data_IF_841315766760
#
_entry.id   IF_841315766760
#
_cell.length_a   1.000
_cell.length_b   1.000
_cell.length_c   1.000
_cell.angle_alpha   90.00
_cell.angle_beta   90.00
_cell.angle_gamma   90.00
#
_symmetry.space_group_name_H-M   'P 1'
#
loop_
_entity.id
_entity.type
_entity.pdbx_description
1 polymer ?
#
# COMPACT_ATOMS: atom_id res chain seq x y z
N UNK A 1 -12.96 1.20 -3.58
CA UNK A 1 -12.99 2.72 -3.19
C UNK A 1 -14.47 3.01 -3.58
N UNK A 2 -15.15 2.82 -4.60
CA UNK A 2 -16.55 3.45 -5.38
C UNK A 2 -17.07 3.51 -4.25
N UNK A 3 -17.60 2.63 -3.30
CA UNK A 3 -18.50 2.12 -2.35
C UNK A 3 -18.11 3.38 -1.19
N UNK A 4 -17.02 3.24 -0.88
CA UNK A 4 -16.78 4.29 0.29
C UNK A 4 -17.13 5.36 -0.06
N UNK A 5 -16.15 6.00 -1.57
CA UNK A 5 -16.77 7.24 -1.66
C UNK A 5 -18.44 7.72 -2.06
N UNK A 6 -19.01 6.37 -2.12
CA UNK A 6 -20.79 6.41 -2.27
C UNK A 6 -21.24 6.59 -1.03
N UNK A 7 -20.46 7.04 -0.15
CA UNK A 7 -20.99 6.65 1.50
C UNK A 7 -21.62 5.40 1.90
N UNK A 8 -21.38 4.29 1.05
CA UNK A 8 -22.05 2.59 1.26
C UNK A 8 -21.14 2.02 2.00
N UNK A 9 -20.98 2.52 3.78
CA UNK A 9 -19.62 1.93 4.15
C UNK A 9 -19.81 0.42 4.52
N UNK A 10 -20.88 -0.07 4.92
CA UNK A 10 -21.59 -1.18 4.83
C UNK A 10 -20.64 -2.13 4.16
N UNK A 11 -21.09 -2.01 2.83
CA UNK A 11 -20.65 -2.59 1.22
C UNK A 11 -19.31 -2.70 1.62
N UNK A 12 -18.75 -1.63 1.83
CA UNK A 12 -17.11 -1.23 1.68
C UNK A 12 -16.75 -2.02 2.46
N UNK A 13 -16.70 -2.06 3.66
CA UNK A 13 -16.37 -2.91 4.90
C UNK A 13 -16.48 -4.57 4.80
N UNK A 14 -17.35 -5.35 4.68
CA UNK A 14 -17.56 -6.30 3.67
C UNK A 14 -16.23 -6.81 2.51
N UNK A 15 -16.09 -5.74 0.96
CA UNK A 15 -15.25 -5.94 0.19
C UNK A 15 -14.06 -5.81 0.83
N UNK A 16 -13.71 -4.88 1.47
CA UNK A 16 -12.15 -4.58 2.58
C UNK A 16 -11.79 -6.23 3.38
N UNK A 17 -12.76 -6.70 3.94
CA UNK A 17 -12.91 -7.53 4.83
C UNK A 17 -12.48 -8.94 4.15
N UNK A 18 -13.05 -9.21 2.80
CA UNK A 18 -13.30 -10.69 2.06
C UNK A 18 -11.60 -10.36 1.46
N UNK A 19 -10.89 -8.91 1.02
CA UNK A 19 -9.95 -8.90 -0.10
C UNK A 19 -8.97 -9.15 1.42
N UNK A 20 -9.23 -8.58 2.41
CA UNK A 20 -7.71 -9.22 3.83
C UNK A 20 -7.82 -10.49 3.77
N UNK A 21 -9.10 -10.76 3.81
CA UNK A 21 -9.25 -12.73 4.74
C UNK A 21 -8.54 -13.29 3.58
N UNK A 22 -9.07 -13.23 2.58
CA UNK A 22 -8.43 -13.83 1.14
C UNK A 22 -7.18 -13.72 0.87
N UNK A 23 -6.18 -12.61 1.48
CA UNK A 23 -4.70 -12.32 1.27
C UNK A 23 -3.94 -13.05 2.32
N UNK A 24 -4.77 -12.96 3.82
CA UNK A 24 -4.34 -14.07 5.35
C UNK A 24 -4.19 -15.07 4.64
N UNK A 25 -5.08 -15.67 4.00
CA UNK A 25 -5.17 -16.83 3.46
C UNK A 25 -4.08 -17.26 2.45
N UNK A 26 -3.61 -17.00 1.52
CA UNK A 26 -2.62 -16.70 0.53
C UNK A 26 -1.51 -16.72 1.11
N UNK A 27 -1.05 -15.54 2.03
CA UNK A 27 0.37 -15.52 3.00
C UNK A 27 0.33 -16.70 3.56
N UNK A 28 -0.89 -17.56 4.23
CA UNK A 28 -0.67 -18.90 4.98
C UNK A 28 -0.13 -20.09 4.41
N UNK A 29 -1.15 -20.20 3.11
CA UNK A 29 -1.30 -21.06 2.08
C UNK A 29 0.43 -21.06 1.32
N UNK A 30 0.90 -20.31 1.00
CA UNK A 30 1.87 -20.24 -0.05
C UNK A 30 2.92 -19.51 0.72
N UNK A 31 3.33 -18.59 2.00
CA UNK A 31 3.96 -18.15 2.70
C UNK A 31 5.10 -17.00 1.49
N UNK A 32 3.75 -16.38 0.82
CA UNK A 32 4.10 -14.89 -0.17
C UNK A 32 3.33 -14.00 0.82
N UNK A 33 3.79 -13.10 1.62
CA UNK A 33 3.05 -11.81 2.19
C UNK A 33 2.65 -11.45 0.68
N UNK A 34 1.59 -11.19 0.68
CA UNK A 34 0.53 -10.14 -0.75
C UNK A 34 0.80 -8.74 -0.72
N UNK A 35 1.68 -8.47 -1.33
CA UNK A 35 2.03 -6.86 -0.94
C UNK A 35 1.42 -6.03 -1.60
N UNK A 36 0.24 -6.61 -2.44
CA UNK A 36 -0.66 -5.64 -2.90
C UNK A 36 -1.86 -5.30 -2.17
N UNK A 37 -1.81 -5.50 -0.41
CA UNK A 37 -2.58 -5.06 0.58
C UNK A 37 -2.30 -4.23 1.14
N UNK A 38 -1.47 -2.44 0.79
CA UNK A 38 -1.36 -1.40 1.30
C UNK A 38 -2.84 -0.56 1.26
N UNK A 39 -3.06 -0.39 -0.28
CA UNK A 39 -4.22 0.28 -0.89
C UNK A 39 -5.58 -0.32 -0.01
N UNK A 40 -5.82 -1.88 -0.23
CA UNK A 40 -6.92 -2.46 0.60
C UNK A 40 -6.37 -1.66 1.74
N UNK A 41 -6.03 -1.76 2.66
CA UNK A 41 -5.55 -1.62 4.03
C UNK A 41 -5.94 -0.08 4.48
N UNK A 42 -5.47 0.92 4.08
CA UNK A 42 -5.49 2.38 3.85
C UNK A 42 -7.48 2.58 3.75
N UNK A 43 -7.81 1.95 2.24
CA UNK A 43 -9.13 2.49 1.94
C UNK A 43 -10.13 1.92 3.01
N UNK A 44 -9.84 0.56 4.12
CA UNK A 44 -10.74 0.40 5.12
C UNK A 44 -10.51 1.26 6.33
N UNK A 45 -8.61 1.58 6.72
CA UNK A 45 -9.11 2.63 6.78
C UNK A 45 -9.84 3.91 7.08
N UNK A 46 -9.52 4.38 6.18
CA UNK A 46 -10.53 5.22 5.46
C UNK A 46 -12.07 5.24 5.50
N UNK A 47 -12.98 3.73 5.41
CA UNK A 47 -14.29 3.34 6.24
C UNK A 47 -14.31 3.93 7.80
N UNK A 48 -13.21 3.22 8.41
CA UNK A 48 -13.37 3.27 9.97
C UNK A 48 -13.56 5.18 10.36
N UNK A 49 -13.04 5.62 9.86
CA UNK A 49 -12.56 6.93 10.14
C UNK A 49 -14.30 7.42 9.54
N UNK A 50 -14.63 7.71 8.73
CA UNK A 50 -15.92 7.68 8.04
C UNK A 50 -17.26 7.31 9.67
N UNK A 51 -16.69 6.45 10.22
CA UNK A 51 -17.87 5.79 10.85
C UNK A 51 -17.41 6.38 12.54
N UNK A 52 -16.38 7.28 12.98
CA UNK A 52 -15.64 8.02 13.61
C UNK A 52 -14.78 6.89 14.30
N UNK A 53 -14.41 5.68 14.26
CA UNK A 53 -13.77 4.70 14.94
C UNK A 53 -12.06 4.73 14.74
N UNK A 54 -11.82 6.12 15.92
CA UNK A 54 -10.58 6.42 15.50
C UNK A 54 -9.02 5.24 15.88
N UNK A 55 -9.38 4.33 16.89
CA UNK A 55 -8.58 3.18 16.99
C UNK A 55 -8.53 2.64 16.13
N UNK A 56 -9.51 1.47 15.24
CA UNK A 56 -9.87 1.06 13.96
C UNK A 56 -8.90 1.63 12.86
N UNK A 57 -8.88 2.95 12.56
CA UNK A 57 -8.89 3.39 11.54
C UNK A 57 -7.15 3.77 11.76
N UNK A 58 -6.66 3.87 12.91
CA UNK A 58 -5.27 4.05 13.23
C UNK A 58 -4.47 2.36 12.92
N UNK A 59 -5.17 1.99 13.70
CA UNK A 59 -4.70 0.08 13.37
C UNK A 59 -4.22 -0.07 11.94
N UNK A 60 -5.51 0.23 11.11
CA UNK A 60 -5.21 -0.33 9.77
C UNK A 60 -4.36 1.12 8.87
N UNK A 61 -4.45 1.82 9.47
CA UNK A 61 -3.73 3.07 8.39
C UNK A 61 -2.11 2.59 9.10
N UNK A 62 -1.74 2.33 9.89
CA UNK A 62 -0.46 1.42 10.51
C UNK A 62 -0.02 0.50 10.20
N UNK A 63 -0.73 -0.96 9.75
CA UNK A 63 -0.38 -1.98 8.85
C UNK A 63 -0.08 -1.82 7.99
N UNK A 64 -1.05 -0.68 6.76
CA UNK A 64 -0.66 -0.09 5.58
C UNK A 64 0.05 0.81 5.24
N UNK A 65 1.15 1.45 6.25
CA UNK A 65 2.34 1.97 6.55
C UNK A 65 3.51 0.83 6.12
N UNK A 66 3.35 0.28 7.43
CA UNK A 66 4.17 -0.85 7.44
C UNK A 66 4.46 -1.58 6.36
N UNK A 67 3.40 -2.17 4.88
CA UNK A 67 3.05 -2.96 3.85
C UNK A 67 3.72 -2.03 3.12
N UNK A 68 3.66 -0.74 3.35
CA UNK A 68 3.51 0.00 1.84
C UNK A 68 5.56 -0.04 1.93
N UNK A 69 5.82 0.33 3.37
CA UNK A 69 7.27 0.54 3.53
C UNK A 69 8.36 -0.38 3.31
N UNK A 70 8.07 -1.98 3.27
CA UNK A 70 8.14 -3.11 3.04
C UNK A 70 8.90 -3.33 1.36
N UNK A 71 7.41 -2.46 0.65
CA UNK A 71 7.80 -2.56 -0.85
C UNK A 71 7.98 -1.06 -1.22
N UNK A 72 8.51 -0.04 -0.64
CA UNK A 72 9.08 1.13 -1.31
C UNK A 72 8.32 1.75 -2.09
N UNK A 73 6.83 1.92 -1.94
CA UNK A 73 5.79 2.33 -2.27
C UNK A 73 5.73 3.76 -1.95
N UNK A 74 6.19 4.75 -2.03
CA UNK A 74 6.20 5.80 -1.66
C UNK A 74 4.68 6.62 -1.86
N UNK A 75 3.88 6.26 -2.89
CA UNK A 75 2.58 6.43 -2.63
C UNK A 75 1.52 6.04 -1.70
N UNK A 76 1.96 5.01 -2.04
CA UNK A 76 1.10 3.87 -0.37
C UNK A 76 1.34 4.73 0.76
N UNK A 77 2.42 4.63 0.90
CA UNK A 77 3.06 5.23 2.62
C UNK A 77 2.74 6.30 2.80
N UNK A 78 2.61 7.71 1.51
CA UNK A 78 2.01 8.93 2.11
C UNK A 78 0.43 8.83 2.06
N UNK A 79 -0.42 8.02 1.45
CA UNK A 79 -1.87 7.63 1.86
C UNK A 79 -1.67 6.83 3.09
N UNK A 80 -1.69 6.27 3.66
CA UNK A 80 -1.50 5.71 4.79
C UNK A 80 -1.02 6.43 6.21
N UNK A 81 -0.29 7.60 5.62
CA UNK A 81 0.14 8.65 6.83
C UNK A 81 -0.61 9.62 6.56
N UNK A 82 -1.45 10.05 5.83
CA UNK A 82 -2.62 10.85 5.59
C UNK A 82 -4.38 10.21 6.41
N UNK A 83 -4.23 8.98 6.26
CA UNK A 83 -5.31 8.36 6.97
C UNK A 83 -4.84 8.74 8.81
N UNK A 84 -3.34 8.22 8.77
CA UNK A 84 -2.60 8.41 10.43
C UNK A 84 -3.13 9.86 10.80
N UNK A 85 -3.62 10.90 10.36
CA UNK A 85 -3.50 12.29 10.48
C UNK A 85 -5.05 13.12 10.42
N UNK A 86 -5.55 11.54 9.84
CA UNK A 86 -7.34 11.45 9.32
C UNK A 86 -7.90 10.89 11.41
N UNK A 87 -7.17 10.00 11.70
CA UNK A 87 -7.36 8.94 12.73
C UNK A 87 -7.04 9.73 13.98
N UNK A 88 -5.70 10.81 14.03
CA UNK A 88 -5.66 11.57 14.68
C UNK A 88 -6.52 13.05 15.38
N UNK A 89 -6.81 13.73 14.21
CA UNK A 89 -8.03 14.50 13.98
C UNK A 89 -9.38 13.96 15.12
N UNK A 90 -9.67 12.76 14.63
CA UNK A 90 -10.85 12.29 15.21
C UNK A 90 -11.01 12.27 16.59
N UNK A 91 -9.67 12.08 17.47
CA UNK A 91 -9.64 12.55 18.84
C UNK A 91 -9.22 13.34 19.06
N UNK A 92 -9.17 14.92 18.25
CA UNK A 92 -8.61 16.05 18.67
C UNK A 92 -7.07 16.13 19.32
N UNK A 93 -6.24 15.12 18.56
CA UNK A 93 -5.23 15.40 18.22
C UNK A 93 -4.35 16.28 17.24
N UNK A 94 -4.97 17.31 17.14
CA UNK A 94 -4.60 18.38 15.87
C UNK A 94 -3.14 18.35 16.00
N UNK A 95 -2.28 18.36 16.96
CA UNK A 95 -0.99 18.61 17.11
C UNK A 95 -0.14 17.41 15.73
N UNK A 96 -0.51 16.39 16.53
CA UNK A 96 -0.26 15.29 16.06
C UNK A 96 -0.72 14.87 14.01
N UNK A 97 -1.82 15.42 13.98
CA UNK A 97 -2.46 15.43 12.62
C UNK A 97 -1.75 16.02 11.70
N UNK A 98 -1.10 17.71 12.37
CA UNK A 98 -0.53 18.42 11.32
C UNK A 98 1.09 18.33 11.29
N UNK A 99 1.51 17.02 11.72
CA UNK A 99 2.89 16.83 11.59
C UNK A 99 2.93 15.65 10.46
N UNK A 100 1.75 14.67 10.95
CA UNK A 100 1.64 13.90 9.67
C UNK A 100 1.27 14.42 8.54
N UNK A 101 0.79 15.45 8.13
CA UNK A 101 0.61 16.15 6.77
C UNK A 101 1.85 17.10 6.35
N UNK A 102 2.63 17.10 6.88
CA UNK A 102 3.66 17.88 6.82
C UNK A 102 4.56 16.77 6.46
N UNK A 103 4.78 15.53 6.80
CA UNK A 103 5.69 14.26 6.42
C UNK A 103 4.78 13.69 4.94
N UNK A 104 3.34 13.71 5.02
CA UNK A 104 2.97 13.34 3.85
C UNK A 104 3.47 13.84 3.05
N UNK A 105 3.23 15.54 2.94
CA UNK A 105 3.76 16.40 1.87
C UNK A 105 5.43 16.11 1.04
N UNK A 106 6.58 15.93 2.35
CA UNK A 106 7.56 15.57 2.06
C UNK A 106 8.06 14.12 1.21
N UNK A 107 6.63 13.14 1.67
CA UNK A 107 6.54 11.94 0.85
C UNK A 107 5.86 12.01 -0.28
N UNK A 108 4.98 13.31 -0.86
CA UNK A 108 4.46 13.31 -2.03
C UNK A 108 5.41 14.21 -3.08
N UNK A 109 6.36 14.98 -2.66
CA UNK A 109 7.38 16.02 -3.36
C UNK A 109 8.41 14.70 -3.62
N UNK A 110 9.20 13.65 -2.86
CA UNK A 110 10.26 13.38 -3.18
C UNK A 110 9.48 12.47 -4.36
N UNK A 111 7.99 11.55 -4.58
CA UNK A 111 7.72 11.11 -5.41
C UNK A 111 8.16 11.66 -6.83
N UNK A 112 7.65 12.96 -7.26
CA UNK A 112 7.32 14.26 -7.87
C UNK A 112 8.71 14.06 -8.73
N UNK A 113 9.98 14.45 -8.24
CA UNK A 113 11.03 14.36 -8.06
C UNK A 113 11.83 13.33 -8.57
N UNK A 114 11.53 12.09 -8.40
CA UNK A 114 12.62 10.78 -8.62
C UNK A 114 12.47 10.67 -10.51
N UNK A 115 13.83 10.91 -11.28
CA UNK A 115 13.77 10.96 -12.17
C UNK A 115 13.07 8.80 -12.72
N UNK A 116 12.53 9.13 -13.86
CA UNK A 116 11.83 8.00 -14.39
C UNK A 116 12.87 6.48 -14.27
N UNK A 117 14.02 6.92 -14.22
CA UNK A 117 15.13 5.48 -14.37
C UNK A 117 15.13 4.55 -13.29
N UNK A 118 14.61 5.15 -12.32
CA UNK A 118 14.65 4.27 -11.02
C UNK A 118 13.57 2.80 -11.09
N UNK A 119 12.66 3.16 -11.77
CA UNK A 119 11.32 2.50 -11.41
C UNK A 119 11.56 1.54 -12.69
N UNK A 120 12.49 0.83 -13.58
CA UNK A 120 12.78 -0.28 -14.14
C UNK A 120 14.29 -0.76 -14.18
N UNK A 121 14.91 -1.41 -13.50
CA UNK A 121 15.05 -2.53 -14.39
C UNK A 121 15.08 -4.11 -13.16
N UNK A 122 14.23 -4.78 -13.15
CA UNK A 122 13.82 -6.60 -12.66
C UNK A 122 15.48 -6.94 -13.18
N UNK A 123 15.85 -7.55 -11.91
CA UNK A 123 17.22 -8.25 -12.41
C UNK A 123 17.13 -9.24 -13.39
N UNK A 124 17.70 -8.81 -14.41
CA UNK A 124 18.02 -9.87 -16.38
C UNK A 124 18.89 -10.85 -15.62
N UNK A 125 17.74 -12.14 -15.34
CA UNK A 125 18.55 -13.14 -14.89
C UNK A 125 19.06 -13.47 -16.51
N UNK A 126 20.87 -13.80 -16.08
CA UNK A 126 21.93 -14.22 -17.35
C UNK A 126 21.43 -15.31 -17.68
N UNK A 127 20.80 -15.65 -18.32
CA UNK A 127 20.53 -17.44 -19.30
C UNK A 127 21.46 -17.03 -20.49
N UNK A 128 22.48 -17.72 -19.96
CA UNK A 128 23.78 -18.38 -20.84
C UNK A 128 22.82 -19.38 -21.61
N UNK A 129 22.54 -19.53 -22.36
CA UNK A 129 22.57 -20.57 -23.64
C UNK A 129 23.73 -20.40 -24.33
N UNK A 130 24.25 -21.85 -24.31
CA UNK A 130 25.51 -22.19 -25.71
C UNK A 130 24.77 -22.17 -27.03
N UNK A 131 25.09 -21.87 -27.86
CA UNK A 131 24.65 -21.53 -29.54
C UNK A 131 25.44 -23.00 -29.90
N UNK A 132 24.59 -24.08 -30.31
CA UNK A 132 25.54 -25.13 -30.83
C UNK A 132 25.53 -24.83 -32.03
N UNK A 133 26.80 -24.54 -32.56
CA UNK A 133 27.66 -24.16 -33.80
C UNK A 133 26.90 -26.07 -34.85
N UNK A 134 26.17 -25.64 -35.71
CA UNK A 134 25.86 -26.78 -36.93
C UNK A 134 27.34 -27.22 -37.43
N UNK A 135 27.80 -28.81 -37.45
CA UNK A 135 29.37 -28.78 -38.13
C UNK A 135 28.72 -28.51 -39.74
N UNK A 136 29.93 -28.25 -40.28
CA UNK A 136 30.09 -28.03 -41.72
C UNK A 136 30.48 -29.40 -42.47
N UNK A 137 29.71 -30.17 -43.09
CA UNK A 137 30.26 -31.42 -44.05
C UNK A 137 30.91 -30.51 -45.08
N UNK A 138 31.63 -31.86 -45.55
CA UNK A 138 32.86 -31.56 -46.51
C UNK A 138 32.19 -32.10 -47.71
#
# INVERSE_FOLDING_TARGET
MVARRAGRLAEADEHFARALAWNERLAADYGVPFRGLALPLAEAGFVAELRGDAERARALHTRSLAVARELGDPRAAALATEGLAGAASLVSDHQRAAQLLTDTTALRTSVGNAPAAAVADPPRAATGLPRTRKPSSA
#
